data_IF_901904482989
#
_entry.id   IF_901904482989
#
_cell.length_a   1.000
_cell.length_b   1.000
_cell.length_c   1.000
_cell.angle_alpha   90.00
_cell.angle_beta   90.00
_cell.angle_gamma   90.00
#
_symmetry.space_group_name_H-M   'P 1'
#
loop_
_entity.id
_entity.type
_entity.pdbx_description
1 polymer ?
#
# COMPACT_ATOMS: atom_id res chain seq x y z
N UNK A 1 1.24 -21.71 8.59
CA UNK A 1 2.04 -20.87 7.61
C UNK A 1 1.11 -19.24 7.19
N UNK A 2 1.62 -18.02 7.36
CA UNK A 2 1.13 -17.15 6.95
C UNK A 2 1.47 -16.44 5.38
N UNK A 3 0.03 -16.76 5.31
CA UNK A 3 0.07 -16.48 3.32
C UNK A 3 0.54 -15.02 3.17
N UNK A 4 -0.32 -14.57 3.73
CA UNK A 4 -0.43 -12.96 3.72
C UNK A 4 0.49 -12.19 4.63
N UNK A 5 1.52 -11.46 4.21
CA UNK A 5 2.74 -10.88 4.50
C UNK A 5 2.23 -10.01 6.42
N UNK A 6 2.46 -9.88 7.62
CA UNK A 6 1.83 -9.17 8.31
C UNK A 6 1.73 -7.40 8.33
N UNK A 7 0.91 -6.99 8.33
CA UNK A 7 1.15 -5.23 8.30
C UNK A 7 2.82 -4.63 8.75
N UNK A 8 3.34 -4.77 9.46
CA UNK A 8 4.64 -4.73 9.76
C UNK A 8 5.75 -4.95 8.71
N UNK A 9 5.64 -6.14 8.05
CA UNK A 9 6.41 -6.45 6.57
C UNK A 9 5.94 -5.69 5.22
N UNK A 10 4.44 -5.32 5.08
CA UNK A 10 4.43 -4.37 4.05
C UNK A 10 4.53 -3.33 4.60
N UNK A 11 4.61 -2.39 5.62
CA UNK A 11 5.31 -1.17 6.03
C UNK A 11 6.74 -1.11 5.66
N UNK A 12 7.36 -2.01 5.68
CA UNK A 12 9.01 -2.05 5.82
C UNK A 12 8.38 -2.43 4.15
N UNK A 13 8.11 -2.92 2.98
CA UNK A 13 8.11 -2.93 2.08
C UNK A 13 8.10 -1.89 1.23
N UNK A 14 6.93 -1.25 1.89
CA UNK A 14 6.63 0.13 1.16
C UNK A 14 7.34 1.05 1.60
N UNK A 15 8.27 1.42 2.75
CA UNK A 15 9.08 2.23 3.47
C UNK A 15 10.30 2.07 2.74
N UNK A 16 10.61 0.98 2.26
CA UNK A 16 11.92 -0.02 0.77
C UNK A 16 11.72 0.85 0.01
N UNK A 17 10.51 0.59 -0.80
CA UNK A 17 10.15 1.13 -2.23
C UNK A 17 10.13 2.45 -1.80
N UNK A 18 9.79 3.29 -1.20
CA UNK A 18 9.51 4.94 -1.06
C UNK A 18 10.63 5.23 -1.19
N UNK A 19 11.83 4.68 -0.05
CA UNK A 19 13.31 5.23 0.00
C UNK A 19 14.30 4.89 -1.38
N UNK A 20 13.95 3.69 -2.01
CA UNK A 20 14.69 3.67 -3.17
C UNK A 20 14.01 5.00 -3.89
N UNK A 21 12.95 4.61 -4.75
CA UNK A 21 12.38 5.29 -5.50
C UNK A 21 12.07 7.09 -5.77
N UNK A 22 11.60 7.54 -4.68
CA UNK A 22 11.63 8.99 -4.50
C UNK A 22 12.30 9.23 -3.30
N UNK A 23 13.14 9.71 -3.91
CA UNK A 23 14.34 11.12 -2.49
C UNK A 23 13.87 12.22 -2.33
N UNK A 24 12.91 13.12 -2.78
CA UNK A 24 12.40 14.79 -2.67
C UNK A 24 11.29 14.52 -2.60
N UNK A 25 10.33 13.66 -2.62
CA UNK A 25 9.27 13.63 -1.84
C UNK A 25 8.82 14.06 -0.34
N UNK A 26 8.12 14.68 0.23
CA UNK A 26 7.46 14.82 1.24
C UNK A 26 6.94 13.91 1.37
N UNK A 27 6.64 13.22 3.16
CA UNK A 27 5.68 12.07 3.89
C UNK A 27 5.57 12.44 4.54
N UNK A 28 3.93 12.86 4.46
CA UNK A 28 2.78 12.98 4.94
C UNK A 28 2.56 11.01 5.67
N UNK A 29 2.09 10.49 6.32
CA UNK A 29 1.40 9.45 7.29
C UNK A 29 -0.08 10.27 7.80
N UNK A 30 -0.92 9.51 7.50
CA UNK A 30 -2.57 9.68 7.68
C UNK A 30 -3.30 8.61 8.02
N UNK A 31 -3.75 8.23 9.31
CA UNK A 31 -3.59 6.80 10.29
C UNK A 31 -4.86 7.41 11.67
N UNK A 32 -5.55 6.25 11.66
CA UNK A 32 -6.14 6.46 12.72
C UNK A 32 -5.25 6.09 14.36
N UNK A 33 -6.19 6.90 15.41
CA UNK A 33 -5.01 6.31 16.43
C UNK A 33 -4.86 5.11 16.70
N UNK A 34 -5.86 4.06 16.56
CA UNK A 34 -5.32 2.80 16.83
C UNK A 34 -4.11 2.18 16.41
N UNK A 35 -4.01 2.65 15.12
CA UNK A 35 -2.94 2.56 14.13
C UNK A 35 -1.54 2.99 14.40
N UNK A 36 -1.18 3.92 15.66
CA UNK A 36 -0.50 4.86 16.06
C UNK A 36 0.97 3.92 16.44
N UNK A 37 1.02 2.82 16.23
CA UNK A 37 1.94 1.74 16.56
C UNK A 37 2.56 1.89 15.11
N UNK A 38 1.88 1.52 13.87
CA UNK A 38 2.44 1.38 12.47
C UNK A 38 3.13 2.89 11.93
N UNK A 39 2.53 3.88 12.54
CA UNK A 39 2.99 5.55 12.26
C UNK A 39 4.57 5.77 13.00
N UNK A 40 4.74 5.08 14.09
CA UNK A 40 6.20 4.87 15.31
C UNK A 40 6.71 4.04 14.25
N UNK A 41 6.48 2.83 13.66
CA UNK A 41 7.05 2.30 12.83
C UNK A 41 7.92 2.78 11.62
N UNK A 42 6.67 3.86 10.62
CA UNK A 42 7.22 4.29 9.37
C UNK A 42 8.35 5.31 10.23
N UNK A 43 8.01 6.21 10.84
CA UNK A 43 8.93 7.22 11.50
C UNK A 43 10.52 6.47 11.84
N UNK A 44 10.62 5.90 12.21
CA UNK A 44 11.73 4.79 12.88
C UNK A 44 12.40 4.70 11.82
N UNK A 45 11.59 4.51 10.50
CA UNK A 45 12.36 3.99 8.97
C UNK A 45 12.85 4.76 8.22
N UNK A 46 12.01 5.69 8.26
CA UNK A 46 12.35 7.39 7.61
C UNK A 46 13.79 8.49 8.40
N UNK A 47 13.24 8.12 9.87
CA UNK A 47 14.27 9.13 10.49
C UNK A 47 15.70 8.10 10.53
N UNK A 48 15.96 7.16 10.26
CA UNK A 48 17.42 6.52 9.64
C UNK A 48 17.86 7.31 8.37
N UNK A 49 16.77 7.40 7.06
CA UNK A 49 17.49 8.43 5.86
C UNK A 49 17.06 9.78 6.32
N UNK A 50 17.19 9.81 6.98
CA UNK A 50 17.04 11.77 7.75
C UNK A 50 15.57 12.49 6.75
N UNK A 51 15.05 11.60 6.66
CA UNK A 51 13.73 12.20 5.91
C UNK A 51 12.30 12.69 7.06
N UNK A 52 12.20 14.18 6.59
CA UNK A 52 11.22 15.05 7.67
C UNK A 52 10.00 13.91 7.16
N UNK A 53 9.50 13.24 8.02
CA UNK A 53 7.86 13.24 8.29
C UNK A 53 6.84 13.64 8.75
N UNK A 54 5.79 14.31 7.99
CA UNK A 54 4.48 14.74 9.42
C UNK A 54 3.98 13.44 9.33
N UNK A 55 3.22 13.06 10.63
CA UNK A 55 1.85 12.42 10.40
C UNK A 55 0.54 13.25 11.46
N UNK A 56 -0.73 12.90 10.79
CA UNK A 56 -1.61 13.49 10.72
C UNK A 56 -2.53 12.16 11.97
N UNK A 57 -2.71 11.65 12.96
CA UNK A 57 -3.78 10.87 13.72
C UNK A 57 -4.86 11.15 14.08
N UNK A 58 -6.43 10.58 13.54
CA UNK A 58 -7.55 10.88 13.03
C UNK A 58 -8.21 9.95 14.58
N UNK A 59 -9.21 10.45 15.06
CA UNK A 59 -9.88 9.68 16.42
C UNK A 59 -11.35 9.34 15.99
N UNK A 60 -11.76 10.39 15.19
CA UNK A 60 -12.94 10.08 14.57
C UNK A 60 -12.93 10.58 12.91
N UNK A 61 -13.94 9.70 11.79
CA UNK A 61 -14.01 9.81 10.71
C UNK A 61 -14.60 11.02 10.17
N UNK A 62 -15.27 11.91 11.19
CA UNK A 62 -15.49 13.28 10.90
C UNK A 62 -14.90 14.10 10.67
N UNK A 63 -13.36 13.93 11.75
CA UNK A 63 -12.14 15.09 11.45
C UNK A 63 -11.72 14.36 10.43
N UNK A 64 -11.78 13.72 9.40
CA UNK A 64 -11.25 13.21 8.29
C UNK A 64 -11.77 14.14 6.81
N UNK A 65 -11.54 15.77 7.48
CA UNK A 65 -11.80 16.55 6.54
C UNK A 65 -10.57 17.42 5.15
N UNK A 66 -10.90 18.05 4.42
CA UNK A 66 -10.00 18.64 3.12
C UNK A 66 -9.69 19.65 4.66
N UNK A 67 -9.63 20.45 5.05
CA UNK A 67 -8.87 21.59 5.79
C UNK A 67 -7.95 20.97 6.77
N UNK A 68 -8.63 19.82 7.78
CA UNK A 68 -7.67 19.40 8.17
C UNK A 68 -6.53 18.50 7.77
N UNK A 69 -6.76 17.79 6.27
CA UNK A 69 -5.31 17.28 5.67
C UNK A 69 -4.55 18.51 5.17
N UNK A 70 -5.14 19.55 4.34
CA UNK A 70 -4.56 20.66 3.83
C UNK A 70 -3.19 21.59 4.50
N UNK A 71 -3.81 21.57 6.27
CA UNK A 71 -2.88 22.45 6.88
C UNK A 71 -1.56 21.65 7.10
N UNK A 72 -1.79 19.97 6.62
CA UNK A 72 0.11 19.31 7.08
C UNK A 72 0.58 19.14 5.13
N UNK A 73 -0.35 19.62 4.43
CA UNK A 73 -0.11 19.90 2.59
C UNK A 73 0.18 21.35 2.23
N UNK A 74 1.57 21.13 2.14
CA UNK A 74 2.27 22.84 1.08
C UNK A 74 2.23 22.38 -0.36
N UNK A 75 2.86 23.59 -1.00
CA UNK A 75 3.13 23.59 -2.78
C UNK A 75 3.99 22.33 -3.17
N UNK A 76 4.27 21.16 -2.61
CA UNK A 76 5.04 20.11 -2.67
C UNK A 76 4.31 18.91 -3.46
N UNK A 77 4.88 18.10 -4.02
CA UNK A 77 4.31 16.96 -4.05
C UNK A 77 4.62 15.62 -2.95
N UNK A 78 3.95 14.99 -2.38
CA UNK A 78 3.49 14.52 -1.40
C UNK A 78 3.38 13.06 -1.70
N UNK A 79 4.20 11.97 -0.95
CA UNK A 79 3.75 10.57 -0.43
C UNK A 79 2.76 10.73 1.07
N UNK A 80 1.87 10.14 0.42
CA UNK A 80 0.49 9.63 1.83
C UNK A 80 0.79 8.04 1.89
N UNK A 81 1.40 7.96 3.37
CA UNK A 81 1.64 6.63 3.65
C UNK A 81 0.19 6.47 5.01
N UNK A 82 -0.53 5.64 4.14
CA UNK A 82 -1.51 4.99 5.28
C UNK A 82 -1.79 3.31 5.74
N UNK A 83 -1.30 3.56 6.68
CA UNK A 83 -0.97 1.55 7.82
C UNK A 83 -2.51 1.43 8.16
N UNK A 84 -3.72 2.01 7.67
CA UNK A 84 -4.80 1.54 7.81
C UNK A 84 -5.67 -0.03 7.17
N UNK A 85 -6.40 -0.94 7.82
CA UNK A 85 -7.11 -1.72 7.27
C UNK A 85 -8.60 -1.73 7.32
N UNK A 86 -8.78 -0.42 8.16
CA UNK A 86 -10.40 -0.40 8.33
C UNK A 86 -10.79 0.42 7.25
N UNK A 87 -11.91 -0.28 6.89
CA UNK A 87 -12.21 -0.12 4.78
C UNK A 87 -12.80 1.28 5.11
N UNK A 88 -13.92 1.58 6.03
CA UNK A 88 -14.81 2.91 6.62
C UNK A 88 -13.66 4.07 6.65
N UNK A 89 -12.58 4.11 7.52
CA UNK A 89 -11.44 5.40 7.55
C UNK A 89 -10.86 5.37 6.08
N UNK A 90 -10.46 3.89 5.18
CA UNK A 90 -9.89 4.26 3.46
C UNK A 90 -10.43 4.83 2.71
N UNK A 91 -12.01 4.53 2.76
CA UNK A 91 -12.81 5.27 2.04
C UNK A 91 -13.71 6.39 1.90
N UNK A 92 -13.47 6.66 3.48
CA UNK A 92 -13.59 8.50 3.36
C UNK A 92 -12.23 8.82 3.38
N UNK A 93 -11.23 8.91 4.02
CA UNK A 93 -9.95 9.65 3.20
C UNK A 93 -9.35 9.30 1.73
N UNK A 94 -9.66 8.51 1.21
CA UNK A 94 -9.72 8.46 -0.67
C UNK A 94 -10.70 9.29 -1.11
N UNK A 95 -12.12 9.48 -0.28
CA UNK A 95 -12.92 9.95 -0.69
C UNK A 95 -12.66 12.03 -0.80
N UNK A 96 -12.04 12.21 0.83
CA UNK A 96 -11.65 13.24 0.78
C UNK A 96 -10.20 14.28 -0.19
N UNK A 97 -9.24 13.07 0.09
CA UNK A 97 -8.03 13.57 -0.99
C UNK A 97 -8.43 13.65 -2.22
N UNK A 98 -8.96 12.68 -2.77
CA UNK A 98 -10.05 12.85 -3.88
C UNK A 98 -10.29 14.64 -4.30
N UNK A 99 -10.80 15.24 -3.35
CA UNK A 99 -11.17 16.47 -3.67
C UNK A 99 -10.21 17.79 -3.63
N UNK A 100 -8.92 16.96 -2.95
CA UNK A 100 -7.49 18.22 -2.69
C UNK A 100 -6.68 18.13 -4.20
N UNK A 101 -6.80 19.02 -4.88
CA UNK A 101 -5.86 19.83 -6.31
C UNK A 101 -4.50 19.73 -5.72
N UNK A 102 -4.14 18.71 -5.35
CA UNK A 102 -2.49 18.38 -5.24
C UNK A 102 -2.17 17.43 -5.94
N UNK A 103 -0.97 17.53 -6.33
CA UNK A 103 0.25 16.32 -6.95
C UNK A 103 0.08 15.46 -6.01
N UNK A 104 -0.35 14.33 -5.62
CA UNK A 104 0.09 12.80 -4.67
C UNK A 104 0.06 11.37 -4.78
N UNK A 105 0.92 10.76 -3.85
CA UNK A 105 0.78 9.62 -4.53
C UNK A 105 0.63 8.89 -3.40
N UNK A 106 -0.35 8.09 -3.39
CA UNK A 106 -0.66 7.27 -1.74
C UNK A 106 -0.34 5.83 -1.95
N UNK A 107 0.26 5.64 -0.61
CA UNK A 107 0.53 4.38 -0.52
C UNK A 107 -0.56 3.38 0.59
N UNK A 108 -0.98 2.49 0.53
CA UNK A 108 -1.94 1.89 1.23
C UNK A 108 -1.62 0.64 1.45
N UNK A 109 -2.54 -0.47 2.47
CA UNK A 109 -2.15 -1.61 2.52
C UNK A 109 -2.79 -2.90 1.58
N UNK A 110 -2.16 -4.07 1.54
CA UNK A 110 -2.72 -5.06 0.50
C UNK A 110 -4.44 -5.24 0.23
N UNK A 111 -4.93 -5.27 1.57
CA UNK A 111 -6.43 -5.46 1.50
C UNK A 111 -6.82 -4.36 1.08
N UNK A 112 -6.96 -3.00 0.53
CA UNK A 112 -7.33 -1.96 -0.17
C UNK A 112 -7.94 -2.59 -1.29
N UNK A 113 -7.36 -3.47 -1.92
CA UNK A 113 -7.44 -4.04 -3.03
C UNK A 113 -8.60 -4.90 -3.45
N UNK A 114 -9.47 -5.10 -1.84
CA UNK A 114 -10.75 -5.99 -1.92
C UNK A 114 -11.80 -4.83 -1.12
N UNK A 115 -11.41 -4.02 -1.06
CA UNK A 115 -12.56 -2.84 -0.88
C UNK A 115 -13.46 -2.18 -2.01
N UNK A 116 -14.27 -3.04 -2.20
CA UNK A 116 -15.32 -2.44 -3.30
C UNK A 116 -16.39 -1.58 -3.79
N UNK A 117 -15.83 -0.37 -2.27
CA UNK A 117 -16.15 0.73 -2.45
C UNK A 117 -15.64 1.75 -2.70
N UNK A 118 -14.32 1.54 -3.34
CA UNK A 118 -13.32 2.50 -3.51
C UNK A 118 -13.11 2.81 -5.25
N UNK A 119 -13.45 3.94 -5.27
CA UNK A 119 -13.52 4.24 -6.87
C UNK A 119 -12.66 4.28 -7.34
N UNK A 120 -12.48 3.46 -8.32
CA UNK A 120 -11.59 3.42 -9.40
C UNK A 120 -11.03 4.55 -9.88
N UNK A 121 -11.29 5.60 -10.83
CA UNK A 121 -11.33 6.78 -11.17
C UNK A 121 -10.17 7.40 -9.94
N UNK A 122 -10.99 7.84 -8.76
CA UNK A 122 -10.15 8.70 -7.28
C UNK A 122 -9.35 7.27 -7.31
N UNK A 123 -8.96 6.62 -7.38
CA UNK A 123 -7.67 5.95 -7.09
C UNK A 123 -6.40 5.96 -8.23
N UNK A 124 -7.15 5.95 -9.17
CA UNK A 124 -5.84 6.35 -10.49
C UNK A 124 -5.58 7.89 -10.29
N UNK A 125 -6.21 8.62 -10.04
CA UNK A 125 -5.77 9.78 -9.98
C UNK A 125 -4.93 10.44 -8.83
N UNK A 126 -5.31 9.83 -7.71
CA UNK A 126 -4.49 10.07 -6.68
C UNK A 126 -3.12 9.10 -6.36
N UNK A 127 -2.88 8.21 -7.91
CA UNK A 127 -2.02 7.27 -8.06
C UNK A 127 -1.40 6.51 -6.98
N UNK A 128 -2.47 5.39 -6.99
CA UNK A 128 -2.43 4.59 -5.52
C UNK A 128 -1.75 3.51 -5.36
N UNK A 129 -0.96 3.32 -5.05
CA UNK A 129 0.06 2.02 -4.78
C UNK A 129 -0.58 1.08 -3.24
N UNK A 130 -0.85 -0.23 -3.18
CA UNK A 130 -0.70 -1.03 -2.36
C UNK A 130 0.41 -2.22 -2.95
N UNK A 131 1.19 -3.04 -2.13
CA UNK A 131 1.86 -4.60 -2.16
C UNK A 131 0.72 -5.48 -2.30
N UNK A 132 1.69 -5.75 -2.93
CA UNK A 132 0.36 -7.56 -4.10
C UNK A 132 1.17 -8.71 -3.47
N UNK A 133 1.01 -9.35 -2.11
CA UNK A 133 1.97 -10.28 -1.89
C UNK A 133 1.51 -11.57 -2.81
N UNK A 134 0.20 -11.95 -3.19
CA UNK A 134 0.36 -12.68 -4.44
C UNK A 134 0.86 -12.45 -5.71
N UNK A 135 2.11 -11.12 -6.15
CA UNK A 135 2.44 -10.99 -7.22
C UNK A 135 3.22 -12.43 -7.63
N UNK A 136 2.68 -12.69 -9.32
CA UNK A 136 3.42 -13.53 -9.86
C UNK A 136 4.23 -13.02 -11.43
N UNK A 137 5.30 -13.26 -11.53
CA UNK A 137 6.04 -12.47 -12.69
C UNK A 137 6.19 -13.51 -13.95
N UNK A 138 4.68 -13.34 -14.36
CA UNK A 138 4.70 -14.05 -16.11
C UNK A 138 5.81 -14.11 -16.77
N UNK A 139 7.09 -13.09 -16.43
CA UNK A 139 7.66 -12.87 -17.53
C UNK A 139 9.18 -13.85 -16.51
N UNK A 140 9.37 -14.53 -16.21
CA UNK A 140 10.12 -14.93 -15.61
C UNK A 140 10.21 -16.46 -15.94
N UNK A 141 11.18 -17.32 -16.18
CA UNK A 141 11.47 -18.69 -17.10
C UNK A 141 10.79 -19.35 -16.26
N UNK A 142 11.01 -19.39 -14.90
CA UNK A 142 11.37 -20.57 -13.83
C UNK A 142 9.41 -20.61 -13.81
N UNK A 143 8.66 -19.23 -13.67
CA UNK A 143 7.41 -19.34 -13.73
C UNK A 143 7.00 -19.86 -14.90
N UNK A 144 7.27 -19.23 -15.90
CA UNK A 144 6.58 -19.74 -17.62
C UNK A 144 6.65 -21.11 -17.46
N UNK A 145 7.70 -21.80 -16.95
CA UNK A 145 8.30 -23.74 -17.35
C UNK A 145 6.78 -23.73 -16.23
N UNK A 146 6.68 -23.29 -15.04
CA UNK A 146 5.54 -24.19 -13.99
C UNK A 146 4.47 -23.73 -14.83
N UNK A 147 3.87 -23.18 -15.30
CA UNK A 147 2.34 -22.99 -16.06
C UNK A 147 2.59 -23.58 -17.25
N UNK A 148 3.17 -23.84 -17.58
CA UNK A 148 3.47 -25.00 -18.69
C UNK A 148 2.80 -26.68 -18.28
N UNK A 149 3.99 -26.59 -17.19
CA UNK A 149 3.98 -28.08 -16.86
C UNK A 149 2.47 -28.04 -16.23
N UNK A 150 2.41 -27.40 -15.51
CA UNK A 150 0.97 -27.66 -14.82
C UNK A 150 -0.38 -27.71 -15.29
N UNK A 151 -0.23 -26.79 -16.82
CA UNK A 151 -0.93 -27.06 -18.20
C UNK A 151 -1.25 -28.69 -18.42
N UNK A 152 0.22 -28.92 -18.65
CA UNK A 152 0.02 -30.02 -19.26
C UNK A 152 -0.16 -31.70 -18.11
N UNK A 153 0.01 -31.26 -16.72
CA UNK A 153 -0.17 -32.17 -16.19
C UNK A 153 -2.02 -32.63 -15.32
N UNK A 154 -2.38 -30.71 -15.35
CA UNK A 154 -3.45 -30.99 -15.13
C UNK A 154 -4.75 -30.64 -16.04
N UNK A 155 -4.53 -30.17 -17.47
CA UNK A 155 -4.98 -29.82 -18.12
C UNK A 155 -6.02 -28.79 -17.57
N UNK A 156 -5.44 -27.89 -16.73
CA UNK A 156 -6.15 -26.38 -16.61
C UNK A 156 -5.09 -25.49 -16.38
N UNK A 157 -5.58 -23.73 -16.34
CA UNK A 157 -4.63 -22.90 -16.10
C UNK A 157 -4.63 -22.85 -14.37
N UNK A 158 -2.58 -22.74 -14.04
CA UNK A 158 -2.71 -22.33 -12.59
C UNK A 158 -3.46 -21.03 -12.38
N UNK A 159 -4.20 -21.34 -11.15
CA UNK A 159 -5.27 -20.26 -10.09
C UNK A 159 -4.28 -19.03 -9.43
N UNK A 160 -4.79 -18.54 -9.04
CA UNK A 160 -3.87 -18.15 -8.04
C UNK A 160 -3.00 -18.48 -6.69
N UNK A 161 -4.15 -19.57 -6.33
CA UNK A 161 -4.02 -20.28 -5.35
C UNK A 161 -2.45 -21.69 -5.61
N UNK A 162 -2.59 -21.79 -6.46
CA UNK A 162 -1.36 -23.00 -7.09
C UNK A 162 -0.40 -22.07 -7.78
N UNK A 163 -0.09 -20.90 -8.57
CA UNK A 163 0.91 -19.92 -8.42
C UNK A 163 1.59 -19.74 -6.63
N UNK A 164 0.75 -19.35 -5.93
CA UNK A 164 1.38 -18.92 -4.76
C UNK A 164 1.84 -20.14 -4.04
N UNK A 165 1.61 -21.63 -3.88
CA UNK A 165 2.11 -22.56 -3.84
C UNK A 165 3.38 -23.01 -4.38
N UNK A 166 3.39 -23.01 -5.59
CA UNK A 166 4.36 -23.10 -6.33
C UNK A 166 5.73 -21.49 -5.89
N UNK A 167 5.48 -20.35 -5.91
CA UNK A 167 6.17 -19.85 -5.12
C UNK A 167 7.04 -19.72 -3.69
N UNK A 168 6.05 -20.75 -2.87
CA UNK A 168 6.48 -20.82 -1.27
C UNK A 168 7.23 -21.98 -1.38
N UNK A 169 7.02 -23.18 -2.55
CA UNK A 169 7.95 -24.52 -2.41
C UNK A 169 9.43 -23.89 -3.25
N UNK A 170 9.80 -22.88 -3.49
CA UNK A 170 10.81 -22.41 -4.32
C UNK A 170 11.77 -21.56 -3.27
N UNK A 171 11.13 -21.46 -2.22
CA UNK A 171 11.82 -20.41 -1.67
C UNK A 171 12.35 -22.01 -0.04
N UNK A 172 12.17 -23.02 -0.20
CA UNK A 172 12.68 -23.44 0.44
C UNK A 172 13.24 -24.51 -0.23
#
# INVERSE_FOLDING_TARGET
FQIIPPKKLQIKKISDFVLKKYKKERVLILAQKKDEKYVKEYRSIFKKDQRRVKACLFSDLNTITRDTICKFLSKHNYLILTPSSDRSFVSKLISVLGTIDTSMIVFGLHNWKSFENLDIETLMRLNVHFPDPFYFDYQEVVNQRFLLLYKQKFNAIADKYAQVAFNQTMYF
#
